data_IF_614149721904
#
_entry.id   IF_614149721904
#
_cell.length_a   1.000
_cell.length_b   1.000
_cell.length_c   1.000
_cell.angle_alpha   90.00
_cell.angle_beta   90.00
_cell.angle_gamma   90.00
#
_symmetry.space_group_name_H-M   'P 1'
#
loop_
_entity.id
_entity.type
_entity.pdbx_description
1 polymer ?
#
# COMPACT_ATOMS: atom_id res chain seq x y z
N UNK A 1 34.42 -8.65 11.63
CA UNK A 1 33.03 -9.48 10.77
C UNK A 1 32.04 -8.19 10.43
N UNK A 2 32.38 -8.47 9.11
CA UNK A 2 31.14 -7.34 8.18
C UNK A 2 29.45 -7.77 9.22
N UNK A 3 29.21 -6.99 9.33
CA UNK A 3 27.75 -7.18 9.65
C UNK A 3 26.59 -7.53 8.11
N UNK A 4 26.32 -8.47 8.08
CA UNK A 4 25.59 -8.98 7.19
C UNK A 4 24.48 -8.88 7.93
N UNK A 5 23.20 -8.11 7.29
CA UNK A 5 22.18 -7.67 8.01
C UNK A 5 21.35 -6.07 7.46
N UNK A 6 22.12 -5.44 6.62
CA UNK A 6 21.35 -3.85 6.23
C UNK A 6 22.21 -3.19 5.18
N UNK A 7 21.51 -3.72 4.15
CA UNK A 7 22.52 -3.21 2.95
C UNK A 7 21.47 -3.22 1.55
N UNK A 8 21.01 -1.36 1.72
CA UNK A 8 20.07 -0.97 0.56
C UNK A 8 20.69 -1.35 -1.08
N UNK A 9 21.86 -1.10 -0.75
CA UNK A 9 22.49 -0.85 -2.24
C UNK A 9 22.79 -2.33 -2.56
N UNK A 10 22.68 -3.17 -1.99
CA UNK A 10 23.30 -4.80 -2.11
C UNK A 10 21.49 -5.11 -2.84
N UNK A 11 20.92 -5.33 -1.54
CA UNK A 11 19.44 -5.21 -1.48
C UNK A 11 18.99 -4.92 -3.37
N UNK A 12 19.00 -3.19 -3.52
CA UNK A 12 18.87 -3.18 -4.28
C UNK A 12 19.52 -3.65 -6.21
N UNK A 13 20.38 -3.88 -6.17
CA UNK A 13 21.43 -4.45 -6.94
C UNK A 13 20.66 -6.15 -7.26
N UNK A 14 20.32 -6.76 -6.31
CA UNK A 14 19.64 -8.10 -5.90
C UNK A 14 18.76 -8.05 -6.94
N UNK A 15 18.00 -7.16 -6.65
CA UNK A 15 16.38 -7.20 -7.35
C UNK A 15 16.74 -6.29 -8.61
N UNK A 16 17.32 -5.63 -8.80
CA UNK A 16 18.00 -4.87 -10.35
C UNK A 16 18.29 -6.20 -11.60
N UNK A 17 19.26 -6.97 -11.01
CA UNK A 17 19.53 -8.38 -11.39
C UNK A 17 18.64 -9.28 -11.97
N UNK A 18 17.51 -9.49 -10.81
CA UNK A 18 16.47 -10.23 -10.84
C UNK A 18 15.87 -9.78 -12.02
N UNK A 19 15.44 -8.41 -12.26
CA UNK A 19 13.97 -7.95 -12.70
C UNK A 19 14.68 -7.32 -14.03
N UNK A 20 15.88 -7.72 -14.42
CA UNK A 20 16.72 -7.53 -15.72
C UNK A 20 16.91 -9.22 -16.51
N UNK A 21 16.66 -9.52 -17.95
CA UNK A 21 16.12 -8.34 -18.61
C UNK A 21 14.47 -7.91 -18.73
N UNK A 22 14.13 -8.80 -18.05
CA UNK A 22 12.55 -8.65 -17.85
C UNK A 22 12.25 -9.17 -16.47
N UNK A 23 11.23 -8.08 -15.89
CA UNK A 23 10.46 -8.60 -14.78
C UNK A 23 9.11 -9.03 -14.96
N UNK A 24 8.01 -8.89 -15.95
CA UNK A 24 6.72 -9.79 -16.31
C UNK A 24 7.00 -10.39 -17.08
N UNK A 25 5.99 -11.40 -17.69
CA UNK A 25 5.67 -12.18 -18.49
C UNK A 25 4.56 -11.19 -19.66
N UNK A 26 4.06 -11.86 -20.75
CA UNK A 26 2.86 -11.30 -21.29
C UNK A 26 2.18 -12.34 -21.12
N UNK A 27 1.32 -11.45 -20.32
CA UNK A 27 0.07 -11.80 -19.90
C UNK A 27 -1.08 -11.03 -21.05
N UNK A 28 -2.11 -11.66 -21.32
CA UNK A 28 -3.28 -10.94 -21.85
C UNK A 28 -3.77 -10.67 -20.52
N UNK A 29 -4.37 -9.00 -20.06
CA UNK A 29 -5.20 -9.24 -19.06
C UNK A 29 -6.24 -9.73 -19.29
N UNK A 30 -6.82 -10.46 -18.26
CA UNK A 30 -8.56 -11.07 -18.40
C UNK A 30 -8.81 -9.40 -17.61
N UNK A 31 -9.68 -8.64 -18.45
CA UNK A 31 -10.25 -7.48 -17.74
C UNK A 31 -11.75 -7.67 -17.05
N UNK A 32 -12.26 -7.63 -15.94
CA UNK A 32 -13.34 -8.01 -15.89
C UNK A 32 -13.73 -7.04 -16.26
N UNK A 33 -15.22 -7.38 -16.55
CA UNK A 33 -16.24 -6.82 -17.72
C UNK A 33 -16.99 -5.60 -17.09
N UNK A 34 -17.52 -5.80 -15.64
CA UNK A 34 -18.22 -5.74 -14.72
C UNK A 34 -17.55 -5.41 -12.80
N UNK A 35 -17.51 -4.59 -11.89
CA UNK A 35 -17.32 -4.71 -10.52
C UNK A 35 -18.44 -3.83 -9.85
N UNK A 36 -19.46 -4.56 -9.17
CA UNK A 36 -20.03 -4.06 -8.01
C UNK A 36 -19.22 -3.38 -6.92
N UNK A 37 -19.60 -2.08 -6.24
CA UNK A 37 -19.26 -1.71 -5.39
C UNK A 37 -20.25 -0.86 -3.97
N UNK A 38 -19.83 -0.98 -3.06
CA UNK A 38 -20.35 -0.26 -2.06
C UNK A 38 -19.97 1.29 -1.61
N UNK A 39 -20.70 2.16 -1.81
CA UNK A 39 -19.89 3.65 -1.15
C UNK A 39 -21.06 4.29 -0.10
N UNK A 40 -19.88 4.54 0.95
CA UNK A 40 -19.84 5.51 1.84
C UNK A 40 -19.62 6.67 2.38
N UNK A 41 -20.39 7.69 2.44
CA UNK A 41 -19.38 9.35 2.62
C UNK A 41 -18.84 9.07 4.54
N UNK A 42 -17.56 9.70 3.81
CA UNK A 42 -16.28 9.86 5.06
C UNK A 42 -17.24 11.28 5.79
N UNK A 43 -17.00 10.94 7.10
CA UNK A 43 -17.60 12.01 8.02
C UNK A 43 -16.70 12.64 8.28
N UNK A 44 -16.75 14.20 8.15
CA UNK A 44 -14.90 14.96 9.01
C UNK A 44 -15.91 15.06 10.33
N UNK A 45 -14.36 15.45 11.12
CA UNK A 45 -14.93 16.25 12.34
C UNK A 45 -15.66 17.59 12.29
N UNK A 46 -16.51 17.81 13.59
CA UNK A 46 -17.23 19.60 13.42
C UNK A 46 -15.98 20.73 13.26
N UNK A 47 -16.49 21.27 12.27
CA UNK A 47 -15.43 22.24 12.16
C UNK A 47 -13.62 21.93 11.74
N UNK A 48 -13.77 20.60 11.16
CA UNK A 48 -12.67 19.88 10.67
C UNK A 48 -13.02 19.90 8.96
N UNK A 49 -12.77 19.37 7.73
CA UNK A 49 -12.07 18.95 7.36
C UNK A 49 -11.81 17.47 7.13
N UNK A 50 -10.81 17.13 8.32
CA UNK A 50 -10.35 15.70 8.33
C UNK A 50 -11.87 14.92 9.70
N UNK A 51 -11.48 13.66 8.89
CA UNK A 51 -11.78 12.97 9.93
C UNK A 51 -10.79 12.72 11.73
N UNK A 52 -11.56 12.42 12.60
CA UNK A 52 -10.79 12.03 13.91
C UNK A 52 -9.67 11.24 13.74
N UNK A 53 -9.96 10.12 13.05
CA UNK A 53 -8.46 9.34 12.60
C UNK A 53 -7.52 10.14 11.75
N UNK A 54 -7.96 10.69 11.32
CA UNK A 54 -6.95 11.56 10.02
C UNK A 54 -6.15 12.77 10.67
N UNK A 55 -6.84 13.53 11.69
CA UNK A 55 -6.60 14.63 12.65
C UNK A 55 -5.32 13.57 13.46
N UNK A 56 -5.74 12.53 14.56
CA UNK A 56 -4.82 11.98 14.94
C UNK A 56 -3.31 11.55 14.81
N UNK A 57 -4.18 11.30 13.63
CA UNK A 57 -2.67 10.51 12.75
C UNK A 57 -1.54 11.67 12.21
N UNK A 58 -2.33 13.00 11.69
CA UNK A 58 -1.52 13.97 11.26
C UNK A 58 -0.79 14.94 12.38
N UNK A 59 -1.60 14.81 13.77
CA UNK A 59 -0.89 14.88 15.24
C UNK A 59 0.53 14.35 15.34
N UNK A 60 0.11 13.15 15.35
CA UNK A 60 1.02 12.24 15.77
C UNK A 60 2.29 11.76 14.80
N UNK A 61 1.98 11.69 13.54
CA UNK A 61 2.80 10.96 12.70
C UNK A 61 3.38 11.67 11.41
N UNK A 62 2.55 12.67 10.79
CA UNK A 62 2.86 13.76 9.99
C UNK A 62 3.22 15.41 10.34
N UNK A 63 4.02 15.19 11.48
CA UNK A 63 4.58 16.98 11.99
C UNK A 63 5.92 16.94 11.05
N UNK A 64 6.07 18.19 10.66
CA UNK A 64 5.72 19.61 10.71
C UNK A 64 4.26 20.25 9.85
N UNK A 65 3.38 18.79 8.96
CA UNK A 65 2.02 19.08 8.38
C UNK A 65 1.53 19.72 8.92
N UNK A 66 0.80 20.27 8.12
CA UNK A 66 -0.48 21.54 9.08
C UNK A 66 -1.83 20.60 8.18
N UNK A 67 -2.87 20.98 8.74
CA UNK A 67 -4.15 20.22 8.45
C UNK A 67 -4.47 20.45 7.06
N UNK A 68 -4.07 22.00 6.77
CA UNK A 68 -4.49 22.91 5.56
C UNK A 68 -3.59 22.25 4.46
N UNK A 69 -2.63 21.35 4.72
CA UNK A 69 -2.05 21.06 3.77
C UNK A 69 -2.06 18.89 3.40
N UNK A 70 -3.21 19.00 3.85
CA UNK A 70 -3.82 17.59 3.76
C UNK A 70 -5.13 17.35 3.11
N UNK A 71 -5.32 16.66 1.91
CA UNK A 71 -6.60 16.75 1.19
C UNK A 71 -7.26 15.58 2.00
N UNK A 72 -8.52 15.18 2.42
CA UNK A 72 -9.28 14.65 2.72
C UNK A 72 -10.36 13.97 1.29
N UNK A 73 -10.46 12.05 1.41
CA UNK A 73 -11.47 12.23 0.68
C UNK A 73 -12.82 12.14 0.87
N UNK A 74 -13.49 11.95 0.47
CA UNK A 74 -15.21 12.36 0.67
C UNK A 74 -15.67 11.14 0.81
N UNK A 75 -15.44 10.01 0.15
CA UNK A 75 -15.96 8.83 -0.12
C UNK A 75 -14.98 7.70 0.24
N UNK A 76 -15.55 6.53 0.67
CA UNK A 76 -15.02 5.41 0.96
C UNK A 76 -15.31 4.15 0.15
N UNK A 77 -15.05 3.23 -0.17
CA UNK A 77 -15.69 2.33 -1.00
C UNK A 77 -15.14 0.92 -0.37
N UNK A 78 -16.07 0.25 -0.93
CA UNK A 78 -15.94 -1.47 -0.63
C UNK A 78 -16.23 -2.22 -2.19
N UNK A 79 -15.64 -3.20 -2.66
CA UNK A 79 -15.71 -3.93 -3.42
C UNK A 79 -14.95 -5.39 -3.21
N UNK A 80 -15.77 -6.40 -4.24
CA UNK A 80 -15.02 -7.83 -4.17
C UNK A 80 -13.86 -7.48 -5.65
N UNK A 81 -12.76 -8.00 -5.60
CA UNK A 81 -12.03 -7.95 -6.84
C UNK A 81 -12.16 -9.13 -8.00
N UNK A 82 -11.18 -9.27 -9.09
CA UNK A 82 -11.67 -10.36 -9.73
C UNK A 82 -11.11 -11.42 -9.69
N UNK A 83 -10.16 -11.43 -8.07
CA UNK A 83 -9.92 -12.54 -7.44
C UNK A 83 -10.65 -13.41 -6.15
N UNK A 84 -11.84 -12.65 -6.30
CA UNK A 84 -12.42 -12.73 -5.51
C UNK A 84 -12.21 -12.00 -3.32
N UNK A 85 -11.29 -10.93 -3.79
CA UNK A 85 -10.41 -10.64 -2.34
C UNK A 85 -11.24 -9.56 -2.12
N UNK A 86 -11.56 -9.43 -0.79
CA UNK A 86 -12.37 -8.00 -0.27
C UNK A 86 -11.40 -6.56 -0.71
N UNK A 87 -11.53 -5.54 -0.71
CA UNK A 87 -10.96 -4.37 -1.02
C UNK A 87 -11.59 -3.50 -0.59
N UNK A 88 -10.82 -2.32 0.09
CA UNK A 88 -11.52 -0.88 0.26
C UNK A 88 -10.32 0.01 -0.08
N UNK A 89 -11.30 1.42 -0.61
CA UNK A 89 -10.46 2.51 -1.23
C UNK A 89 -11.10 3.84 -1.20
N UNK A 90 -10.47 4.75 -1.46
CA UNK A 90 -11.44 5.84 -1.24
C UNK A 90 -11.26 6.84 -2.46
N UNK A 91 -12.50 8.07 -2.53
CA UNK A 91 -12.29 8.66 -3.63
C UNK A 91 -12.40 9.87 -2.82
N UNK A 92 -12.49 10.81 -4.40
CA UNK A 92 -12.95 12.56 -3.68
C UNK A 92 -14.26 13.06 -4.73
N UNK A 93 -15.14 13.50 -4.38
CA UNK A 93 -16.01 13.88 -4.89
C UNK A 93 -15.67 14.95 -6.07
N UNK A 94 -16.08 15.16 -7.45
CA UNK A 94 -15.09 16.21 -8.21
C UNK A 94 -14.20 15.48 -8.80
N UNK A 95 -13.23 14.52 -8.05
CA UNK A 95 -12.50 13.82 -8.91
C UNK A 95 -12.66 12.87 -10.27
N UNK A 96 -11.87 12.07 -10.20
CA UNK A 96 -12.11 10.85 -10.99
C UNK A 96 -12.86 9.70 -10.37
N UNK A 97 -13.62 9.82 -9.34
CA UNK A 97 -14.33 8.71 -9.04
C UNK A 97 -13.99 7.53 -8.21
N UNK A 98 -14.85 6.95 -8.04
CA UNK A 98 -14.45 5.06 -7.28
C UNK A 98 -13.63 3.79 -8.53
N UNK A 99 -13.79 4.64 -9.87
CA UNK A 99 -13.01 3.86 -11.13
C UNK A 99 -11.05 3.98 -10.82
N UNK A 100 -10.82 4.77 -9.94
CA UNK A 100 -9.83 4.70 -10.23
C UNK A 100 -9.25 3.99 -9.27
N UNK A 101 -9.59 3.59 -8.07
CA UNK A 101 -8.83 2.43 -6.78
C UNK A 101 -9.20 1.43 -7.42
N UNK A 102 -10.44 1.09 -7.87
CA UNK A 102 -10.80 -0.27 -8.17
C UNK A 102 -10.01 -0.31 -9.46
N UNK A 103 -10.18 0.03 -10.70
CA UNK A 103 -8.84 -0.26 -11.92
C UNK A 103 -7.82 -0.43 -11.32
N UNK A 104 -6.79 0.53 -10.71
CA UNK A 104 -5.46 0.20 -9.97
C UNK A 104 -5.53 -0.90 -8.93
N UNK A 105 -6.52 -1.76 -8.78
CA UNK A 105 -6.98 -2.96 -7.72
C UNK A 105 -6.77 -4.37 -8.79
N UNK A 106 -7.58 -4.17 -9.88
CA UNK A 106 -7.62 -4.97 -11.05
C UNK A 106 -6.51 -5.11 -11.64
N UNK A 107 -5.45 -3.97 -12.23
CA UNK A 107 -3.99 -3.59 -12.50
C UNK A 107 -2.90 -4.59 -11.35
N UNK A 108 -2.88 -4.01 -10.64
CA UNK A 108 -1.98 -5.10 -9.26
C UNK A 108 -2.01 -6.85 -9.90
N UNK A 109 -3.45 -6.85 -9.71
CA UNK A 109 -3.60 -8.48 -9.61
C UNK A 109 -3.48 -9.21 -11.10
N UNK A 110 -3.77 -7.96 -12.31
CA UNK A 110 -2.81 -8.49 -13.65
C UNK A 110 -1.69 -8.68 -13.43
N UNK A 111 -0.58 -7.78 -13.12
CA UNK A 111 0.73 -7.56 -13.00
C UNK A 111 1.29 -8.47 -11.94
N UNK A 112 0.57 -9.21 -10.97
CA UNK A 112 0.77 -10.09 -10.17
C UNK A 112 0.94 -11.41 -10.70
N UNK A 113 -0.53 -11.80 -11.83
CA UNK A 113 -0.66 -12.50 -12.28
C UNK A 113 0.36 -13.19 -13.77
N UNK A 114 1.30 -11.50 -14.26
CA UNK A 114 2.07 -11.78 -14.75
C UNK A 114 3.65 -11.73 -14.58
N UNK A 115 3.73 -11.56 -13.39
CA UNK A 115 5.09 -11.82 -12.00
C UNK A 115 5.27 -13.25 -12.09
N UNK A 116 4.17 -13.90 -11.58
CA UNK A 116 3.98 -15.02 -11.37
C UNK A 116 4.24 -16.49 -12.26
N UNK A 117 3.52 -15.47 -13.71
CA UNK A 117 3.54 -16.74 -14.72
C UNK A 117 5.01 -16.46 -15.62
N UNK A 118 6.11 -15.56 -15.26
CA UNK A 118 7.45 -15.60 -15.07
C UNK A 118 8.32 -16.63 -15.45
N UNK A 119 7.97 -17.21 -16.31
CA UNK A 119 9.15 -18.78 -15.91
C UNK A 119 10.41 -18.06 -15.74
N UNK A 120 11.01 -17.54 -16.78
CA UNK A 120 12.57 -17.04 -16.95
C UNK A 120 12.73 -16.34 -15.45
N UNK A 121 11.88 -15.21 -15.07
CA UNK A 121 12.30 -14.89 -13.24
C UNK A 121 11.98 -16.11 -12.13
N UNK A 122 11.53 -16.67 -12.53
CA UNK A 122 11.12 -17.68 -11.87
C UNK A 122 12.59 -18.34 -11.40
N UNK A 123 12.86 -18.95 -12.63
CA UNK A 123 14.91 -19.70 -12.57
C UNK A 123 15.51 -18.83 -11.92
N UNK A 124 15.41 -17.47 -12.24
CA UNK A 124 16.57 -16.13 -11.62
C UNK A 124 16.24 -16.63 -10.19
N UNK A 125 15.34 -15.99 -9.77
CA UNK A 125 14.61 -16.45 -8.37
C UNK A 125 15.24 -17.63 -7.81
N UNK A 126 15.06 -18.87 -8.32
CA UNK A 126 15.57 -20.35 -7.43
C UNK A 126 16.85 -20.85 -7.61
N UNK A 127 18.10 -19.72 -7.92
CA UNK A 127 19.56 -19.14 -7.89
C UNK A 127 20.15 -18.24 -6.90
N UNK A 128 19.44 -18.06 -6.72
CA UNK A 128 19.51 -16.44 -5.58
C UNK A 128 20.57 -17.24 -4.77
N UNK A 129 21.64 -16.65 -4.66
CA UNK A 129 22.80 -17.19 -3.38
C UNK A 129 22.10 -16.97 -1.86
N UNK A 130 22.28 -17.74 -1.52
CA UNK A 130 22.47 -17.60 0.23
C UNK A 130 22.78 -16.09 1.01
N UNK A 131 23.83 -15.47 0.19
CA UNK A 131 24.20 -14.36 0.71
C UNK A 131 23.29 -13.40 0.11
N UNK A 132 22.81 -13.09 -0.54
CA UNK A 132 21.60 -12.35 -1.30
C UNK A 132 20.34 -12.56 -0.82
N UNK A 133 20.18 -13.67 -0.29
CA UNK A 133 19.08 -14.01 0.55
C UNK A 133 18.71 -13.09 1.47
N UNK A 134 20.64 -13.34 2.93
CA UNK A 134 20.36 -13.02 3.99
C UNK A 134 20.16 -11.28 3.32
N UNK A 135 20.60 -10.64 2.30
CA UNK A 135 20.72 -9.31 2.07
C UNK A 135 19.02 -8.77 2.19
N UNK A 136 19.00 -9.30 1.52
CA UNK A 136 17.21 -9.10 1.05
C UNK A 136 16.24 -9.36 2.32
N UNK A 137 16.95 -10.41 3.17
CA UNK A 137 15.50 -10.71 4.70
C UNK A 137 16.26 -9.35 5.47
N UNK A 138 17.46 -9.09 5.81
CA UNK A 138 17.95 -7.68 6.79
C UNK A 138 17.28 -6.45 6.11
N UNK A 139 17.29 -5.93 4.95
CA UNK A 139 17.01 -5.09 4.02
C UNK A 139 15.97 -4.88 3.80
N UNK A 140 14.80 -5.36 3.81
CA UNK A 140 13.58 -5.60 2.80
C UNK A 140 12.40 -5.91 4.01
N UNK A 141 10.84 -5.76 3.87
CA UNK A 141 9.99 -6.15 4.91
C UNK A 141 9.80 -7.61 4.80
N UNK A 142 9.44 -7.73 3.14
CA UNK A 142 9.04 -9.06 2.82
C UNK A 142 9.88 -9.82 2.43
N UNK A 143 11.17 -9.66 2.66
CA UNK A 143 12.25 -10.90 2.29
C UNK A 143 12.59 -11.51 0.98
N UNK A 144 11.32 -12.00 0.69
CA UNK A 144 11.53 -12.80 -0.65
C UNK A 144 11.29 -12.01 -1.77
N UNK A 145 11.98 -12.10 -2.54
CA UNK A 145 12.15 -11.53 -4.13
C UNK A 145 10.78 -11.29 -4.50
N UNK A 146 9.80 -12.49 -4.91
CA UNK A 146 8.76 -12.64 -5.27
C UNK A 146 7.66 -11.22 -4.46
N UNK A 147 7.52 -11.44 -3.42
CA UNK A 147 6.78 -10.68 -2.61
C UNK A 147 7.07 -9.43 -2.15
N UNK A 148 8.48 -9.00 -2.51
CA UNK A 148 9.18 -7.48 -2.61
C UNK A 148 8.77 -7.13 -4.23
N UNK A 149 8.30 -7.61 -5.34
CA UNK A 149 8.20 -7.42 -6.23
C UNK A 149 6.51 -7.14 -6.49
N UNK A 150 5.98 -8.06 -5.42
CA UNK A 150 4.17 -7.83 -5.23
C UNK A 150 3.96 -6.87 -4.53
N UNK A 151 4.70 -6.13 -3.82
CA UNK A 151 4.60 -5.08 -2.74
C UNK A 151 5.05 -3.96 -3.41
N UNK A 152 5.89 -3.81 -4.10
CA UNK A 152 6.48 -2.95 -5.28
C UNK A 152 5.41 -2.13 -5.98
N UNK A 153 4.53 -3.48 -6.72
CA UNK A 153 3.82 -3.22 -7.80
C UNK A 153 2.26 -2.67 -6.92
N UNK A 154 1.81 -2.99 -5.77
CA UNK A 154 1.18 -2.35 -4.78
C UNK A 154 1.34 -0.99 -4.59
N UNK A 155 2.56 -0.78 -4.37
CA UNK A 155 3.03 0.55 -3.61
C UNK A 155 2.74 1.81 -5.44
N UNK A 156 3.11 1.41 -5.61
CA UNK A 156 3.08 2.10 -7.64
C UNK A 156 1.17 2.18 -7.42
N UNK A 157 0.56 1.35 -7.76
CA UNK A 157 -0.93 1.39 -7.51
C UNK A 157 -1.09 2.73 -6.40
N UNK A 158 -0.86 1.87 -5.14
CA UNK A 158 -1.21 3.09 -4.29
C UNK A 158 -1.12 4.90 -4.35
N UNK A 159 0.58 5.02 -4.74
CA UNK A 159 0.49 6.26 -5.72
C UNK A 159 -0.44 6.77 -6.73
N UNK A 160 -0.90 6.13 -7.57
CA UNK A 160 -1.84 6.43 -8.19
C UNK A 160 -3.04 6.79 -7.66
N UNK A 161 -3.66 6.23 -6.90
CA UNK A 161 -4.61 5.72 -6.69
C UNK A 161 -5.38 7.33 -5.07
N UNK A 162 -4.32 6.93 -4.50
CA UNK A 162 -3.71 8.32 -3.61
C UNK A 162 -4.12 9.83 -4.32
N UNK A 163 -3.01 9.68 -5.25
CA UNK A 163 -2.82 11.08 -5.92
C UNK A 163 -4.46 11.41 -6.89
N UNK A 164 -5.16 10.60 -7.04
CA UNK A 164 -6.13 10.98 -7.60
C UNK A 164 -7.60 11.27 -7.27
N UNK A 165 -7.22 11.34 -5.45
CA UNK A 165 -7.92 12.45 -4.56
C UNK A 165 -7.43 14.21 -5.09
N UNK A 166 -6.32 14.19 -5.90
CA UNK A 166 -5.89 15.56 -6.29
C UNK A 166 -6.58 15.56 -7.91
N UNK A 167 -7.28 15.21 -8.06
CA UNK A 167 -6.91 15.29 -9.55
C UNK A 167 -8.07 16.37 -10.33
N UNK A 168 -8.31 16.93 -9.51
CA UNK A 168 -9.67 18.14 -9.40
C UNK A 168 -8.88 19.48 -10.08
N UNK A 169 -7.32 19.24 -9.57
CA UNK A 169 -6.33 19.93 -9.55
C UNK A 169 -5.05 19.79 -10.42
N UNK A 170 -5.34 18.80 -11.69
CA UNK A 170 -4.51 18.27 -12.50
C UNK A 170 -5.68 18.95 -13.94
N UNK A 171 -4.66 18.99 -15.09
CA UNK A 171 -5.32 19.11 -16.42
C UNK A 171 -6.10 17.76 -16.65
N UNK A 172 -5.85 16.73 -15.84
CA UNK A 172 -6.02 15.28 -16.89
C UNK A 172 -7.87 14.83 -16.42
N UNK A 173 -8.73 14.66 -17.29
CA UNK A 173 -10.25 14.25 -17.04
C UNK A 173 -10.34 12.92 -17.19
N UNK A 174 -10.00 12.16 -17.72
CA UNK A 174 -10.03 10.46 -17.21
C UNK A 174 -9.20 9.95 -16.86
N UNK A 175 -9.58 8.85 -16.14
CA UNK A 175 -8.11 7.78 -15.43
C UNK A 175 -6.98 7.37 -16.30
N UNK A 176 -7.22 7.18 -17.35
CA UNK A 176 -6.21 6.83 -18.14
C UNK A 176 -5.40 8.48 -18.74
N UNK A 177 -5.99 9.45 -18.70
CA UNK A 177 -5.10 10.59 -18.79
C UNK A 177 -4.26 11.07 -16.87
N UNK A 178 -4.86 10.47 -16.47
CA UNK A 178 -4.15 11.11 -14.96
C UNK A 178 -3.11 10.26 -15.09
N UNK A 179 -3.55 8.72 -15.65
CA UNK A 179 -2.46 7.79 -15.02
C UNK A 179 -0.87 8.04 -16.12
N UNK A 180 -1.12 8.16 -17.19
CA UNK A 180 0.06 8.57 -18.33
C UNK A 180 1.11 10.57 -17.35
N UNK A 181 -0.20 11.20 -17.22
CA UNK A 181 0.31 12.81 -16.44
C UNK A 181 0.80 12.36 -15.56
N UNK A 182 0.67 11.93 -14.72
CA UNK A 182 1.41 11.19 -13.75
C UNK A 182 2.81 10.91 -13.52
N UNK A 183 2.91 9.72 -14.68
CA UNK A 183 3.81 8.88 -14.95
C UNK A 183 4.85 10.47 -16.05
N UNK A 184 4.26 10.77 -17.02
CA UNK A 184 5.16 12.19 -17.56
C UNK A 184 5.73 12.97 -16.34
N UNK A 185 5.00 13.24 -15.65
CA UNK A 185 5.26 14.60 -14.59
C UNK A 185 6.68 13.84 -13.72
N UNK A 186 6.53 12.44 -13.94
CA UNK A 186 7.43 11.76 -12.96
C UNK A 186 7.03 11.86 -11.01
N UNK A 187 5.57 11.84 -11.09
CA UNK A 187 5.27 11.89 -9.92
C UNK A 187 5.48 10.30 -8.96
N UNK A 188 5.42 9.34 -9.91
CA UNK A 188 5.54 8.42 -9.20
C UNK A 188 6.92 8.09 -8.59
N UNK A 189 8.24 8.65 -9.59
CA UNK A 189 9.56 9.00 -8.95
C UNK A 189 9.69 9.77 -7.88
N UNK A 190 8.70 10.79 -7.81
CA UNK A 190 8.44 11.70 -6.98
C UNK A 190 8.40 10.88 -5.42
N UNK A 191 6.96 10.21 -5.19
CA UNK A 191 6.36 9.49 -4.66
C UNK A 191 7.90 8.88 -3.66
N UNK A 192 8.46 7.83 -4.51
CA UNK A 192 9.69 6.75 -4.63
C UNK A 192 10.99 7.53 -3.59
N UNK A 193 10.96 8.27 -3.94
CA UNK A 193 12.62 9.52 -2.98
C UNK A 193 12.12 10.31 -2.12
N UNK A 194 10.74 10.79 -2.30
CA UNK A 194 10.77 12.42 -1.54
C UNK A 194 10.31 11.47 -0.25
N UNK A 195 8.69 10.74 -0.46
CA UNK A 195 8.10 10.51 0.94
C UNK A 195 8.80 9.61 1.74
N UNK A 196 8.36 9.64 3.19
CA UNK A 196 9.08 9.20 3.94
C UNK A 196 8.37 7.81 3.43
N UNK A 197 9.05 6.52 4.98
CA UNK A 197 9.05 5.02 4.18
C UNK A 197 7.43 5.02 5.21
N UNK A 198 6.87 4.23 5.11
CA UNK A 198 5.07 3.91 5.35
C UNK A 198 4.83 5.19 5.36
N UNK A 199 4.64 6.36 4.86
CA UNK A 199 3.83 7.75 4.81
C UNK A 199 2.76 6.83 3.66
N UNK A 200 3.42 6.77 2.50
CA UNK A 200 2.10 6.18 1.66
C UNK A 200 0.94 5.33 2.02
N UNK A 201 1.49 3.68 2.57
CA UNK A 201 0.75 3.45 2.92
C UNK A 201 -0.28 3.35 4.02
N UNK A 202 0.42 4.41 4.90
CA UNK A 202 -0.82 4.83 5.79
C UNK A 202 -1.65 5.70 5.89
N UNK A 203 -1.32 7.05 5.11
CA UNK A 203 -2.11 8.08 4.57
C UNK A 203 -3.31 7.31 3.12
N UNK A 204 -2.79 6.65 2.45
CA UNK A 204 -3.76 5.72 1.72
C UNK A 204 -4.93 5.19 2.37
N UNK A 205 -4.79 4.01 3.67
CA UNK A 205 -5.28 3.51 4.39
C UNK A 205 -6.49 4.73 4.77
N UNK A 206 -5.89 5.70 5.47
CA UNK A 206 -7.53 6.49 5.92
C UNK A 206 -7.79 7.51 4.82
N UNK A 207 -7.69 7.21 3.90
CA UNK A 207 -8.32 8.32 2.37
C UNK A 207 -8.09 9.92 2.49
N UNK A 208 -6.30 9.90 3.39
CA UNK A 208 -5.87 11.74 2.74
C UNK A 208 -4.39 11.50 2.43
N UNK A 209 -4.01 12.08 1.74
CA UNK A 209 -3.07 12.65 1.19
C UNK A 209 -2.03 14.05 1.80
N UNK A 210 -1.41 14.36 2.04
CA UNK A 210 -0.13 15.71 2.47
C UNK A 210 0.16 16.26 1.08
N UNK A 211 -0.40 16.03 -0.06
CA UNK A 211 0.64 16.67 -1.35
C UNK A 211 -0.67 17.77 -1.85
N UNK A 212 0.34 18.81 -2.61
CA UNK A 212 -0.57 19.52 -3.27
C UNK A 212 0.14 19.54 -4.86
N UNK A 213 -0.44 19.80 -6.10
CA UNK A 213 -0.44 20.05 -7.29
C UNK A 213 0.00 21.19 -7.77
N UNK A 214 0.89 21.71 -8.31
CA UNK A 214 0.67 22.58 -8.99
C UNK A 214 0.76 22.33 -10.93
N UNK A 215 0.52 23.11 -11.59
CA UNK A 215 -0.05 22.84 -13.15
C UNK A 215 0.81 23.32 -13.68
N UNK A 216 1.51 22.52 -14.58
CA UNK A 216 2.87 23.87 -15.22
C UNK A 216 2.06 23.93 -16.74
N UNK A 217 2.59 25.26 -17.09
CA UNK A 217 2.28 25.13 -18.62
C UNK A 217 2.30 24.49 -20.09
N UNK A 218 2.85 23.25 -19.59
CA UNK A 218 2.91 22.17 -20.54
C UNK A 218 2.23 21.33 -20.46
N UNK A 219 1.12 21.47 -19.04
CA UNK A 219 0.26 20.69 -18.78
C UNK A 219 0.35 19.45 -17.84
N UNK A 220 1.87 18.85 -17.76
CA UNK A 220 2.30 18.29 -16.58
C UNK A 220 2.16 19.26 -15.27
N UNK A 221 2.62 18.06 -14.05
CA UNK A 221 1.98 18.49 -12.92
C UNK A 221 3.40 18.23 -11.77
N UNK A 222 3.42 19.23 -10.73
CA UNK A 222 4.55 19.07 -9.95
C UNK A 222 4.19 19.16 -8.64
N UNK A 223 4.91 18.77 -7.76
CA UNK A 223 4.55 19.10 -6.15
C UNK A 223 4.84 20.70 -6.00
N UNK A 224 4.10 21.28 -5.20
CA UNK A 224 4.58 22.58 -4.82
C UNK A 224 5.67 22.86 -4.02
N UNK A 225 6.32 23.65 -4.43
CA UNK A 225 7.63 24.43 -2.88
C UNK A 225 7.04 23.94 -1.15
N UNK A 226 6.07 24.39 -0.94
CA UNK A 226 5.53 24.06 0.12
C UNK A 226 5.36 22.54 0.33
N UNK A 227 4.68 21.63 -0.59
CA UNK A 227 4.84 20.36 -0.40
C UNK A 227 6.13 19.80 -0.48
N UNK A 228 7.00 19.92 -1.15
CA UNK A 228 8.22 19.35 -1.08
C UNK A 228 9.17 19.92 0.31
N UNK A 229 9.04 21.20 0.82
CA UNK A 229 9.71 21.19 1.54
C UNK A 229 9.25 20.66 3.23
N UNK A 230 7.78 20.47 3.19
CA UNK A 230 7.01 19.45 4.21
C UNK A 230 7.12 18.62 4.21
N UNK A 231 7.05 17.53 2.77
CA UNK A 231 7.77 16.25 2.93
C UNK A 231 9.00 15.75 3.73
N UNK A 232 9.83 16.94 2.85
CA UNK A 232 11.15 16.56 3.62
C UNK A 232 11.43 16.96 5.40
N UNK A 233 11.03 18.29 5.40
CA UNK A 233 10.79 17.72 6.92
C UNK A 233 10.34 16.87 7.90
N UNK A 234 8.97 16.48 7.31
CA UNK A 234 8.45 14.85 7.82
C UNK A 234 9.86 14.27 8.02
N UNK A 235 9.96 13.70 6.81
CA UNK A 235 11.21 12.49 6.43
C UNK A 235 12.42 13.08 7.31
N UNK A 236 13.25 13.91 7.73
CA UNK A 236 14.49 14.47 8.51
C UNK A 236 13.80 14.32 9.76
N UNK A 237 12.74 14.65 10.19
CA UNK A 237 12.46 14.19 11.90
C UNK A 237 12.00 13.23 11.76
N UNK A 238 11.34 12.50 11.01
CA UNK A 238 11.11 11.05 11.29
C UNK A 238 12.94 9.76 11.95
N UNK A 239 13.21 10.35 10.85
CA UNK A 239 15.02 9.82 10.69
C UNK A 239 15.58 10.00 11.67
N UNK A 240 15.15 11.64 12.46
CA UNK A 240 16.12 11.63 13.82
C UNK A 240 15.36 11.65 14.34
N UNK A 241 14.07 10.78 14.73
CA UNK A 241 13.52 10.26 15.84
C UNK A 241 14.12 9.04 16.01
N UNK A 242 14.36 8.17 14.57
CA UNK A 242 14.67 6.60 14.70
C UNK A 242 16.02 6.42 15.47
N UNK A 243 17.11 7.23 14.66
CA UNK A 243 18.12 7.67 15.50
C UNK A 243 18.47 7.81 16.74
N UNK A 244 17.50 8.83 16.95
CA UNK A 244 17.24 9.37 18.78
C UNK A 244 16.82 7.94 19.39
N UNK A 245 16.09 7.14 19.11
CA UNK A 245 15.73 5.58 19.96
C UNK A 245 17.00 4.89 19.50
N UNK A 246 17.58 4.15 18.62
CA UNK A 246 19.01 3.75 18.27
C UNK A 246 19.76 4.06 19.12
N UNK A 247 20.55 5.63 19.36
CA UNK A 247 21.06 6.24 19.92
C UNK A 247 20.75 5.52 21.42
N UNK A 248 20.22 6.25 22.11
CA UNK A 248 19.63 5.85 23.37
C UNK A 248 20.04 4.31 24.13
N UNK A 249 19.12 3.38 22.89
CA UNK A 249 19.63 1.83 23.21
C UNK A 249 20.64 1.37 23.31
N UNK A 250 21.99 2.02 21.62
CA UNK A 250 23.03 1.01 21.95
C UNK A 250 24.06 2.09 22.81
N UNK A 251 23.97 3.55 22.91
CA UNK A 251 24.91 4.07 23.58
C UNK A 251 24.57 4.48 25.53
N UNK A 252 23.51 4.40 25.49
CA UNK A 252 23.01 4.65 27.39
C UNK A 252 22.35 3.45 27.66
N UNK A 253 21.91 2.33 27.06
CA UNK A 253 21.90 1.20 27.46
C UNK A 253 22.42 -0.03 27.25
N UNK A 254 23.77 0.38 26.76
CA UNK A 254 24.75 -1.31 25.97
C UNK A 254 24.20 -2.38 25.18
N UNK A 255 23.10 -1.52 24.47
CA UNK A 255 22.36 -2.48 23.69
C UNK A 255 22.74 -3.16 21.77
N UNK A 256 23.24 -4.59 21.64
CA UNK A 256 23.52 -4.08 20.70
C UNK A 256 22.44 -4.05 19.71
N UNK A 257 22.35 -3.43 18.43
CA UNK A 257 21.49 -2.82 16.94
C UNK A 257 20.59 -4.16 16.82
N UNK A 258 20.98 -5.31 16.92
CA UNK A 258 19.58 -6.41 17.31
C UNK A 258 19.13 -6.74 18.44
N UNK A 259 19.34 -6.07 19.38
CA UNK A 259 18.93 -6.12 20.80
C UNK A 259 17.95 -4.76 20.71
N UNK A 260 18.22 -4.00 20.75
CA UNK A 260 18.11 -2.73 20.40
C UNK A 260 16.49 -2.55 19.69
N UNK A 261 17.00 -3.22 18.15
CA UNK A 261 15.36 -3.64 17.29
C UNK A 261 14.23 -3.81 18.22
N UNK A 262 14.61 -5.52 18.98
CA UNK A 262 14.01 -6.32 19.66
C UNK A 262 13.49 -5.43 21.05
N UNK A 263 13.90 -4.61 21.14
CA UNK A 263 13.62 -4.04 22.81
C UNK A 263 12.41 -2.94 22.62
N UNK A 264 13.06 -2.38 21.18
CA UNK A 264 12.32 -0.56 21.17
C UNK A 264 11.43 -1.20 19.73
N UNK A 265 10.83 -2.50 19.34
CA UNK A 265 10.00 -2.78 18.12
C UNK A 265 8.62 -2.11 18.13
N UNK A 266 7.98 -1.82 18.85
CA UNK A 266 6.93 -1.00 19.17
C UNK A 266 7.22 0.39 18.46
N UNK A 267 8.30 0.80 18.98
CA UNK A 267 8.58 2.43 18.59
C UNK A 267 8.86 2.50 17.31
N UNK A 268 9.82 1.42 17.28
CA UNK A 268 10.72 1.56 15.86
C UNK A 268 9.95 1.43 14.75
N UNK A 269 8.62 0.56 15.06
CA UNK A 269 7.44 0.01 13.74
C UNK A 269 6.92 1.21 13.81
N UNK A 270 6.58 2.29 14.48
CA UNK A 270 5.75 3.18 14.41
C UNK A 270 6.53 4.38 14.01
N UNK A 271 8.33 4.49 13.42
CA UNK A 271 8.84 5.23 12.74
C UNK A 271 9.60 4.66 11.57
N UNK A 272 9.54 3.46 11.35
CA UNK A 272 10.09 2.98 10.71
C UNK A 272 11.81 2.56 10.90
N UNK A 273 11.71 1.21 11.97
CA UNK A 273 12.97 0.50 11.35
C UNK A 273 14.40 0.78 10.84
N UNK A 274 13.72 0.83 8.99
CA UNK A 274 14.52 1.13 8.12
C UNK A 274 15.89 2.26 8.56
N UNK A 275 14.76 2.97 8.88
CA UNK A 275 15.72 4.53 8.64
C UNK A 275 16.69 4.56 10.11
N UNK A 276 16.33 3.82 11.59
CA UNK A 276 17.23 3.46 12.43
C UNK A 276 18.52 2.86 12.46
N UNK A 277 18.25 2.06 11.37
CA UNK A 277 19.64 1.19 10.68
C UNK A 277 20.49 1.89 9.42
N UNK A 278 19.87 3.29 8.84
CA UNK A 278 20.70 4.02 8.34
C UNK A 278 21.90 4.87 8.56
N UNK A 279 23.06 4.85 8.67
CA UNK A 279 24.51 5.02 8.87
C UNK A 279 23.88 6.85 8.70
N UNK A 280 24.57 7.69 10.21
CA UNK A 280 24.38 9.38 9.99
C UNK A 280 24.55 9.84 9.02
N UNK A 281 23.57 10.91 8.33
CA UNK A 281 23.88 11.45 6.91
C UNK A 281 23.85 11.11 5.49
N UNK A 282 23.35 9.65 5.55
CA UNK A 282 22.85 8.71 4.68
C UNK A 282 20.95 9.33 4.32
N UNK A 283 21.31 9.68 2.99
CA UNK A 283 19.73 9.71 2.46
C UNK A 283 19.26 8.54 2.29
N UNK A 284 18.03 8.17 2.51
CA UNK A 284 17.27 7.25 2.20
C UNK A 284 16.88 6.97 0.80
N UNK A 285 17.12 6.26 0.30
CA UNK A 285 16.55 6.41 -1.29
C UNK A 285 15.71 4.97 -1.63
N UNK A 286 14.79 4.90 -2.13
CA UNK A 286 13.79 3.42 -2.47
C UNK A 286 14.76 2.59 -3.06
N UNK A 287 14.68 1.11 -2.92
CA UNK A 287 15.45 0.33 -3.82
C UNK A 287 14.73 0.30 -5.15
N UNK A 288 13.84 0.46 -5.87
CA UNK A 288 13.57 0.78 -7.13
C UNK A 288 13.89 1.66 -7.29
N UNK A 289 14.21 2.81 -7.11
CA UNK A 289 14.64 4.05 -7.90
C UNK A 289 16.29 3.79 -8.17
N UNK A 290 17.11 3.11 -7.10
CA UNK A 290 18.46 3.29 -7.41
C UNK A 290 18.97 3.04 -9.04
N UNK A 291 19.97 3.65 -9.20
CA UNK A 291 20.55 3.48 -10.46
C UNK A 291 21.24 1.89 -10.59
N UNK A 292 21.50 1.20 -11.98
CA UNK A 292 22.75 -0.12 -11.71
C UNK A 292 23.54 -0.13 -13.04
N UNK A 293 24.62 -0.44 -12.73
CA UNK A 293 24.78 -0.85 -14.35
C UNK A 293 24.73 -2.49 -13.98
N UNK A 294 23.42 -2.74 -15.28
CA UNK A 294 23.39 -4.73 -15.70
C UNK A 294 24.04 -4.53 -17.06
N UNK A 295 24.64 -5.74 -17.21
CA UNK A 295 25.00 -6.19 -18.56
C UNK A 295 25.71 -4.89 -19.53
N UNK A 296 26.08 -4.02 -19.01
CA UNK A 296 26.60 -3.07 -19.27
C UNK A 296 25.67 -1.23 -19.79
N UNK A 297 24.67 -1.41 -19.13
CA UNK A 297 23.39 -0.52 -19.45
C UNK A 297 23.01 -0.06 -18.14
N UNK A 298 22.71 1.29 -18.28
CA UNK A 298 21.14 1.73 -17.09
C UNK A 298 20.51 0.99 -17.02
N UNK A 299 19.92 0.47 -15.55
CA UNK A 299 19.20 0.12 -15.20
C UNK A 299 18.69 0.03 -13.84
N UNK A 300 17.28 0.65 -13.60
CA UNK A 300 16.27 0.80 -12.50
C UNK A 300 15.07 0.23 -12.29
N UNK A 301 14.48 -0.47 -11.36
CA UNK A 301 13.38 -1.46 -11.59
C UNK A 301 12.01 -0.56 -11.70
N UNK A 302 12.37 0.37 -10.97
CA UNK A 302 11.33 1.58 -10.84
C UNK A 302 10.55 2.51 -12.57
N UNK A 303 11.02 2.43 -13.16
CA UNK A 303 10.92 2.67 -14.49
C UNK A 303 9.95 1.73 -15.20
N UNK A 304 10.32 0.66 -15.36
CA UNK A 304 9.89 -0.48 -15.61
C UNK A 304 8.40 -1.38 -15.23
N UNK A 305 8.58 -0.68 -13.67
CA UNK A 305 7.13 -0.92 -12.77
C UNK A 305 6.18 0.00 -13.21
N UNK A 306 6.65 1.23 -13.45
CA UNK A 306 5.74 2.21 -13.73
C UNK A 306 5.14 2.09 -15.18
N UNK A 307 5.88 1.90 -15.99
CA UNK A 307 5.47 2.12 -17.84
C UNK A 307 4.26 0.70 -17.77
N UNK A 308 5.06 -0.53 -17.21
CA UNK A 308 3.69 -1.45 -17.49
C UNK A 308 2.80 -1.53 -16.86
N UNK A 309 2.76 -0.74 -15.64
CA UNK A 309 1.84 -0.54 -14.28
C UNK A 309 0.70 0.54 -15.26
N UNK A 310 1.14 1.97 -15.85
CA UNK A 310 -0.13 2.52 -16.58
C UNK A 310 -0.36 2.28 -17.55
N UNK A 311 0.41 0.83 -18.35
CA UNK A 311 -0.03 0.44 -19.79
C UNK A 311 -1.07 -0.12 -19.10
N UNK A 312 -0.98 -0.99 -18.56
CA UNK A 312 -2.04 -1.70 -17.91
C UNK A 312 -3.55 -1.16 -17.44
N UNK A 313 -3.31 -0.12 -16.44
CA UNK A 313 -3.96 0.56 -16.23
C UNK A 313 -4.89 1.14 -16.87
N UNK A 314 -4.11 1.71 -18.19
CA UNK A 314 -5.17 2.76 -18.97
C UNK A 314 -6.12 1.63 -19.94
N UNK A 315 -5.51 -0.03 -20.27
CA UNK A 315 -6.27 -0.84 -20.79
C UNK A 315 -7.45 -1.06 -19.97
N UNK A 316 -7.06 -1.40 -19.08
CA UNK A 316 -8.37 -2.04 -17.57
C UNK A 316 -9.36 -0.54 -17.50
N UNK A 317 -8.94 0.69 -16.83
CA UNK A 317 -9.63 1.89 -16.97
C UNK A 317 -10.51 2.07 -17.99
N UNK A 318 -10.32 1.31 -19.38
CA UNK A 318 -11.09 2.05 -20.51
C UNK A 318 -12.22 0.67 -20.54
N UNK A 319 -11.91 -0.02 -20.35
CA UNK A 319 -12.95 -1.11 -20.64
C UNK A 319 -13.25 -1.88 -19.54
N UNK A 320 -12.88 -1.32 -17.91
CA UNK A 320 -13.88 -1.70 -16.73
C UNK A 320 -14.94 -0.97 -16.62
N UNK A 321 -16.20 -1.68 -16.43
CA UNK A 321 -17.62 -1.16 -15.90
C UNK A 321 -17.70 -1.15 -14.82
N UNK A 322 -18.18 -0.07 -13.68
CA UNK A 322 -18.78 -0.20 -12.53
C UNK A 322 -19.82 -0.11 -11.95
N UNK A 323 -20.20 -0.43 -11.02
CA UNK A 323 -21.42 -0.28 -10.93
C UNK A 323 -21.76 -0.07 -9.12
N UNK A 324 -22.53 1.02 -8.53
CA UNK A 324 -22.80 1.09 -6.93
C UNK A 324 -24.13 0.42 -6.54
N UNK A 325 -23.72 -0.30 -5.66
CA UNK A 325 -24.81 -1.44 -4.96
C UNK A 325 -24.98 -1.01 -4.04
N UNK A 326 -26.40 -1.16 -3.25
CA UNK A 326 -26.81 -0.91 -2.20
C UNK A 326 -26.10 -1.51 -0.94
N UNK A 327 -25.25 -0.92 0.05
CA UNK A 327 -24.70 -1.85 1.55
C UNK A 327 -25.41 -2.53 2.05
N UNK A 328 -25.42 -3.59 2.44
CA UNK A 328 -26.33 -4.66 3.44
C UNK A 328 -25.45 -4.24 4.72
N UNK A 329 -26.84 -3.78 5.24
CA UNK A 329 -27.01 -2.95 6.92
C UNK A 329 -26.81 -4.21 7.65
N UNK A 330 -25.49 -4.52 8.01
CA UNK A 330 -25.09 -5.97 9.16
C UNK A 330 -25.49 -5.73 10.35
N UNK A 331 -26.99 -5.89 10.72
CA UNK A 331 -27.72 -6.19 11.92
C UNK A 331 -26.91 -7.07 12.97
N UNK A 332 -26.19 -6.85 13.32
CA UNK A 332 -25.23 -7.96 14.30
C UNK A 332 -25.58 -7.91 15.65
N UNK A 333 -26.99 -8.28 16.04
CA UNK A 333 -27.21 -8.27 17.48
C UNK A 333 -27.13 -9.86 17.99
N UNK A 334 -26.82 -10.88 16.83
CA UNK A 334 -26.90 -12.73 17.25
C UNK A 334 -25.40 -13.00 18.63
N UNK A 335 -25.59 -14.02 18.87
CA UNK A 335 -24.38 -15.02 19.40
C UNK A 335 -23.14 -15.09 18.50
N UNK A 336 -21.73 -14.74 19.31
CA UNK A 336 -20.79 -15.39 17.73
C UNK A 336 -21.24 -16.86 17.52
N UNK A 337 -21.18 -17.15 16.27
CA UNK A 337 -20.73 -18.61 15.74
C UNK A 337 -19.32 -18.73 16.01
N UNK A 338 -18.88 -19.71 14.90
CA UNK A 338 -17.85 -20.30 14.36
C UNK A 338 -17.57 -19.34 13.47
N UNK A 339 -17.97 -19.22 12.31
CA UNK A 339 -17.36 -18.26 11.37
C UNK A 339 -17.24 -16.63 11.98
N UNK A 340 -17.66 -16.18 12.91
CA UNK A 340 -17.19 -14.50 13.71
C UNK A 340 -16.00 -15.13 14.17
N UNK A 341 -14.95 -15.82 13.35
CA UNK A 341 -13.37 -16.45 14.22
C UNK A 341 -12.59 -15.18 12.84
N UNK A 342 -13.46 -15.40 11.37
CA UNK A 342 -12.76 -14.84 10.30
C UNK A 342 -13.58 -13.84 9.87
N UNK A 343 -12.05 -12.94 9.49
CA UNK A 343 -12.67 -11.07 9.00
C UNK A 343 -11.69 -11.47 8.25
N UNK A 344 -11.76 -10.12 7.55
CA UNK A 344 -10.92 -9.69 6.30
C UNK A 344 -10.29 -8.04 6.23
N UNK A 345 -9.00 -8.10 6.04
CA UNK A 345 -7.96 -6.83 6.63
C UNK A 345 -7.59 -6.03 5.13
N UNK A 346 -8.88 -5.45 4.32
CA UNK A 346 -8.63 -5.69 2.69
C UNK A 346 -6.98 -4.87 2.89
N UNK A 347 -6.65 -3.61 3.59
CA UNK A 347 -5.62 -2.85 3.16
C UNK A 347 -4.59 -3.45 3.83
N UNK A 348 -4.26 -4.77 4.08
CA UNK A 348 -2.90 -5.45 4.44
C UNK A 348 -2.45 -6.27 3.55
N UNK A 349 -0.90 -5.09 3.50
CA UNK A 349 -0.35 -5.68 2.07
C UNK A 349 1.13 -6.55 2.31
N UNK A 350 1.68 -6.41 3.49
CA UNK A 350 2.68 -6.75 3.68
C UNK A 350 3.54 -6.94 4.77
N UNK A 351 3.89 -7.56 5.14
CA UNK A 351 4.52 -8.74 6.80
C UNK A 351 4.70 -7.43 7.60
N UNK A 352 5.01 -6.53 7.32
CA UNK A 352 4.35 -5.53 8.67
C UNK A 352 3.07 -5.43 9.29
N UNK A 353 2.22 -5.56 8.08
CA UNK A 353 0.81 -5.59 8.47
C UNK A 353 -0.18 -6.42 9.14
N UNK A 354 0.80 -7.46 9.09
CA UNK A 354 0.11 -9.25 9.51
C UNK A 354 1.31 -8.87 11.33
N UNK A 355 2.35 -8.32 11.37
CA UNK A 355 2.57 -7.77 12.93
C UNK A 355 2.17 -6.52 13.19
N UNK A 356 1.64 -5.26 12.60
CA UNK A 356 1.06 -4.53 13.08
C UNK A 356 -0.80 -4.77 13.64
N UNK A 357 -1.25 -5.57 13.32
CA UNK A 357 -2.53 -6.73 12.87
C UNK A 357 -2.44 -7.55 14.20
N UNK A 358 -1.56 -8.20 14.14
CA UNK A 358 -1.35 -8.99 15.53
C UNK A 358 -1.10 -8.58 16.56
N UNK A 359 -0.42 -7.55 16.97
CA UNK A 359 0.05 -6.63 18.08
C UNK A 359 -1.32 -6.53 18.34
N UNK A 360 -1.81 -5.64 17.81
CA UNK A 360 -3.07 -4.72 17.96
C UNK A 360 -4.09 -6.19 18.43
N UNK A 361 -4.26 -7.19 18.03
CA UNK A 361 -5.51 -8.07 18.42
C UNK A 361 -4.57 -8.70 19.80
N UNK A 362 -3.59 -9.33 20.10
CA UNK A 362 -2.97 -9.51 20.97
C UNK A 362 -2.84 -9.10 22.07
N UNK A 363 -2.41 -7.31 21.97
CA UNK A 363 -2.68 -6.40 23.26
C UNK A 363 -3.80 -6.63 24.11
N UNK A 364 -5.11 -6.77 22.76
CA UNK A 364 -6.30 -6.91 23.70
C UNK A 364 -6.80 -8.26 24.38
N UNK A 365 -5.28 -9.28 24.55
CA UNK A 365 -5.95 -10.51 24.40
C UNK A 365 -6.40 -11.54 23.67
N UNK A 366 -6.27 -11.28 22.50
CA UNK A 366 -7.33 -12.09 21.09
C UNK A 366 -5.88 -12.79 20.82
N UNK A 367 -6.24 -13.88 20.40
CA UNK A 367 -5.15 -14.94 19.74
C UNK A 367 -6.02 -14.83 18.48
N UNK A 368 -4.72 -14.69 17.79
CA UNK A 368 -4.60 -15.03 16.23
C UNK A 368 -4.02 -16.11 15.87
N UNK A 369 -4.97 -16.90 15.27
CA UNK A 369 -4.55 -18.00 14.52
C UNK A 369 -3.99 -18.28 13.10
N UNK A 370 -4.54 -17.35 12.54
CA UNK A 370 -3.60 -17.26 10.95
C UNK A 370 -3.78 -15.60 10.19
N UNK A 371 -3.24 -15.11 9.67
CA UNK A 371 -3.26 -13.90 8.60
C UNK A 371 -2.60 -14.05 7.36
N UNK A 372 -3.54 -14.29 6.38
CA UNK A 372 -2.97 -14.54 4.77
C UNK A 372 -2.92 -13.42 4.32
N UNK A 373 -2.00 -12.96 3.78
CA UNK A 373 -1.95 -11.32 2.73
C UNK A 373 -2.40 -11.32 1.51
N UNK A 374 -2.38 -12.54 0.91
CA UNK A 374 -3.02 -12.96 -0.54
C UNK A 374 -4.41 -12.81 -0.14
N UNK A 375 -5.01 -13.43 0.52
CA UNK A 375 -6.66 -13.62 0.50
C UNK A 375 -7.12 -12.27 1.61
N UNK A 376 -6.24 -11.67 2.14
CA UNK A 376 -6.69 -10.52 3.02
C UNK A 376 -7.32 -11.08 4.22
N UNK A 377 -7.46 -12.76 4.59
CA UNK A 377 -8.04 -13.16 5.41
C UNK A 377 -7.19 -13.82 6.71
N UNK A 378 -7.93 -12.95 8.46
CA UNK A 378 -7.24 -13.16 9.65
C UNK A 378 -8.48 -13.92 10.10
N UNK A 379 -8.10 -15.11 11.07
CA UNK A 379 -8.26 -15.99 12.31
C UNK A 379 -7.90 -15.44 12.99
N UNK A 380 -9.16 -15.22 14.27
CA UNK A 380 -8.77 -14.75 15.93
C UNK A 380 -9.82 -15.60 16.60
N UNK A 381 -9.78 -15.40 18.31
CA UNK A 381 -10.46 -15.98 18.77
C UNK A 381 -11.56 -14.51 19.67
N UNK A 382 -12.50 -14.41 19.09
CA UNK A 382 -13.08 -13.08 20.11
C UNK A 382 -13.84 -14.18 20.83
N UNK A 383 -13.90 -13.16 22.07
CA UNK A 383 -14.87 -13.68 23.32
C UNK A 383 -15.64 -13.50 23.33
N UNK A 384 -16.49 -11.85 22.21
CA UNK A 384 -17.49 -12.17 22.63
C UNK A 384 -17.76 -10.99 21.37
N UNK A 385 -19.51 -10.51 20.76
CA UNK A 385 -19.43 -9.63 19.81
C UNK A 385 -18.90 -8.24 20.17
N UNK A 386 -19.02 -7.79 21.20
CA UNK A 386 -18.73 -6.53 22.01
C UNK A 386 -16.84 -6.74 22.09
N UNK A 387 -16.39 -7.65 22.24
CA UNK A 387 -14.62 -7.86 21.89
C UNK A 387 -14.72 -7.96 20.69
N UNK A 388 -15.43 -8.45 19.71
CA UNK A 388 -14.67 -8.19 18.16
C UNK A 388 -15.19 -6.48 18.50
N UNK A 389 -16.45 -6.14 17.95
CA UNK A 389 -16.44 -4.82 17.82
C UNK A 389 -15.64 -3.75 18.37
N UNK A 390 -15.03 -3.66 19.33
CA UNK A 390 -14.05 -3.01 20.33
C UNK A 390 -12.67 -3.73 19.34
N UNK A 391 -12.20 -4.72 19.12
CA UNK A 391 -11.22 -5.21 18.19
C UNK A 391 -10.81 -4.42 17.04
N UNK A 392 -12.33 -4.60 16.15
CA UNK A 392 -12.56 -3.46 15.02
C UNK A 392 -12.39 -2.07 15.07
N UNK A 393 -12.63 -1.47 16.09
CA UNK A 393 -12.59 -0.15 16.39
C UNK A 393 -10.65 -0.04 16.57
N UNK A 394 -10.11 -0.41 17.08
CA UNK A 394 -8.72 -0.69 17.73
C UNK A 394 -8.01 -0.86 15.98
N UNK A 395 -8.67 -1.82 15.10
CA UNK A 395 -8.02 -1.94 14.00
C UNK A 395 -8.20 -0.31 13.23
N UNK A 396 -9.52 0.15 13.22
CA UNK A 396 -9.81 1.35 12.20
C UNK A 396 -8.83 2.46 12.55
N UNK A 397 -8.85 2.46 14.51
CA UNK A 397 -8.09 3.55 14.38
C UNK A 397 -6.28 2.98 14.08
N UNK A 398 -6.30 2.59 14.14
CA UNK A 398 -4.47 1.43 13.27
C UNK A 398 -4.65 2.39 11.95
N UNK A 399 -6.14 2.27 11.29
CA UNK A 399 -6.18 2.92 9.41
C UNK A 399 -6.49 1.36 9.40
N UNK A 400 -6.87 0.58 9.70
CA UNK A 400 -7.09 -1.22 8.81
C UNK A 400 -9.01 -0.82 9.06
N UNK A 401 -9.26 -1.30 8.22
CA UNK A 401 -10.99 -1.61 7.29
C UNK A 401 -11.38 -2.76 7.84
N UNK A 402 -11.46 -3.50 9.12
CA UNK A 402 -12.14 -4.94 8.50
C UNK A 402 -13.23 -5.14 8.41
N UNK A 403 -13.41 -5.72 7.94
CA UNK A 403 -14.85 -6.24 7.24
C UNK A 403 -15.22 -7.89 7.61
N UNK A 404 -16.47 -8.42 8.09
CA UNK A 404 -16.71 -9.90 8.34
C UNK A 404 -17.26 -10.26 7.64
N UNK A 405 -17.77 -10.32 6.13
CA UNK A 405 -18.14 -11.12 4.97
C UNK A 405 -16.89 -11.02 3.53
N UNK A 406 -16.60 -12.07 2.87
CA UNK A 406 -16.36 -11.72 1.48
C UNK A 406 -17.47 -11.70 1.10
N UNK A 407 -17.78 -10.22 0.18
CA UNK A 407 -18.82 -9.53 -0.34
C UNK A 407 -18.95 -10.89 -1.68
N UNK A 408 -20.14 -11.63 -1.84
CA UNK A 408 -20.57 -12.64 -2.61
C UNK A 408 -20.15 -12.35 -3.87
N UNK A 409 -19.85 -12.27 -5.10
CA UNK A 409 -20.28 -13.06 -6.21
C UNK A 409 -20.99 -13.22 -6.69
N UNK A 410 -22.04 -12.12 -7.62
CA UNK A 410 -23.21 -12.41 -8.10
C UNK A 410 -23.63 -13.79 -8.67
N UNK A 411 -24.59 -15.05 -8.19
CA UNK A 411 -24.54 -15.94 -8.95
C UNK A 411 -24.64 -15.96 -10.45
N UNK A 412 -24.05 -16.76 -10.93
CA UNK A 412 -23.79 -17.01 -12.91
C UNK A 412 -25.74 -17.19 -13.22
N UNK A 413 -25.48 -15.92 -14.13
CA UNK A 413 -27.05 -15.91 -14.48
C UNK A 413 -27.58 -17.46 -15.32
N UNK A 414 -28.99 -17.28 -14.68
CA UNK A 414 -29.51 -18.64 -14.99
C UNK A 414 -29.13 -18.98 -17.02
N UNK A 415 -28.24 -19.94 -17.32
CA UNK A 415 -28.43 -20.36 -18.96
C UNK A 415 -30.04 -20.50 -19.03
N UNK A 416 -30.56 -19.33 -20.52
CA UNK A 416 -31.59 -19.33 -20.83
C UNK A 416 -31.73 -20.66 -21.76
N UNK A 417 -32.38 -21.92 -21.05
CA UNK A 417 -33.04 -22.67 -21.88
C UNK A 417 -33.63 -22.34 -22.70
N UNK A 418 -33.02 -22.85 -23.93
CA UNK A 418 -33.49 -22.91 -25.67
C UNK A 418 -34.88 -23.98 -25.44
N UNK A 419 -36.00 -23.35 -25.23
CA UNK A 419 -37.12 -24.20 -25.82
C UNK A 419 -37.28 -24.46 -27.08
N UNK A 420 -36.99 -25.40 -27.37
CA UNK A 420 -37.26 -26.02 -28.69
C UNK A 420 -38.97 -25.81 -28.97
N UNK A 421 -39.01 -25.33 -30.27
CA UNK A 421 -40.71 -25.53 -30.77
C UNK A 421 -40.68 -25.33 -32.30
#
# INVERSE_FOLDING_TARGET
>A
MSTLGYDRRAASRVLAGLAHPGLFAETPAAIPARVEYTCATVRSEPNSHLTLSQRLYLERFMRPCRPDQVTSATHRIAWTDSDGVPNTGFFRTGGLGPIVPIAMRETVLALWRALAANAALAARVSTVSARDLAVLEGTTTDHEPMDIFRVGIEACGRALAQHALLARWTPYRTPAEFACGMRDSGIFSAVATRWYWELQASTYRRGMIPVMFATQPDGTVRYTADTVATLRAMKDATITDAHTVMRRATTTEGLSAAAAIAKYHDDLDLISRQYALLPPGTRPACLAAMPHTVDGAHYSVLPVVVDRFVTVFTAIATDLSIVEVAGESADDSGELAAEDRVFYVPDMNCKHCVRTITGVLESMRIRVHDIDLISKRVVAEFRSPRNRQRAFDALRDGGYNPVTARPTATPERPQATETAV
#
